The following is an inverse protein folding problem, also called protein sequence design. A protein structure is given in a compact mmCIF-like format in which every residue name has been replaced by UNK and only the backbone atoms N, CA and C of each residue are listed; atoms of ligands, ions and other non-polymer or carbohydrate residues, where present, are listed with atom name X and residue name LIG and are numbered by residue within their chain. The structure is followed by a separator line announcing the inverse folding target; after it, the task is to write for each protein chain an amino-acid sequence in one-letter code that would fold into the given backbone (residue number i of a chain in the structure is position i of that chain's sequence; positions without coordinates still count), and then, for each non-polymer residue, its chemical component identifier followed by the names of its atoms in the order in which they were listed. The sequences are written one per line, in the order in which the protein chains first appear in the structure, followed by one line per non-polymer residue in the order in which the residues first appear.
data_IF_731697404530
#
_entry.id   IF_731697404530
#
_cell.length_a   1.000
_cell.length_b   1.000
_cell.length_c   1.000
_cell.angle_alpha   90.00
_cell.angle_beta   90.00
_cell.angle_gamma   90.00
#
_symmetry.space_group_name_H-M   'P 1'
#
loop_
_entity.id
_entity.type
_entity.pdbx_description
1 polymer ?
#
# COMPACT_ATOMS: atom_id res chain seq x y z
N UNK A 1 -74.32 15.31 -30.31
CA UNK A 1 -73.41 14.48 -29.33
C UNK A 1 -74.05 13.34 -28.83
N UNK A 2 -74.23 12.11 -28.75
CA UNK A 2 -74.93 10.91 -28.42
C UNK A 2 -74.01 10.87 -27.06
N UNK A 3 -74.76 10.48 -25.92
CA UNK A 3 -74.68 10.00 -24.58
C UNK A 3 -74.70 8.93 -24.36
N UNK A 4 -73.21 8.34 -24.13
CA UNK A 4 -72.79 6.86 -24.18
C UNK A 4 -73.49 6.47 -22.92
N UNK A 5 -74.77 5.66 -23.00
CA UNK A 5 -75.18 5.15 -21.82
C UNK A 5 -74.78 3.70 -21.18
N UNK A 6 -73.91 3.67 -20.64
CA UNK A 6 -73.39 2.99 -19.68
C UNK A 6 -74.54 1.75 -18.94
N UNK A 7 -74.04 0.79 -19.42
CA UNK A 7 -75.38 0.01 -18.72
C UNK A 7 -75.09 -0.33 -17.48
N UNK A 8 -75.85 -0.18 -16.34
CA UNK A 8 -75.36 -0.17 -15.03
C UNK A 8 -75.41 -1.33 -14.41
N UNK A 9 -75.85 -2.47 -15.42
CA UNK A 9 -76.04 -4.03 -14.81
C UNK A 9 -74.96 -4.49 -15.37
N UNK A 10 -73.51 -3.83 -15.87
CA UNK A 10 -72.46 -4.35 -16.62
C UNK A 10 -71.51 -3.97 -15.73
N UNK A 11 -71.46 -3.44 -14.22
CA UNK A 11 -70.73 -4.07 -13.11
C UNK A 11 -70.79 -4.93 -12.42
N UNK A 12 -70.68 -5.79 -12.73
CA UNK A 12 -69.90 -6.85 -11.71
C UNK A 12 -68.90 -7.40 -12.75
N UNK A 13 -67.60 -7.29 -11.89
CA UNK A 13 -67.35 -8.55 -10.65
C UNK A 13 -66.44 -8.17 -9.64
N UNK A 14 -67.58 -8.30 -8.44
CA UNK A 14 -66.44 -7.90 -7.44
C UNK A 14 -64.97 -8.44 -7.92
N UNK A 15 -63.68 -7.42 -7.41
CA UNK A 15 -62.52 -7.91 -7.31
C UNK A 15 -62.06 -8.77 -5.80
N UNK A 16 -62.52 -10.49 -6.16
CA UNK A 16 -62.35 -10.89 -5.22
C UNK A 16 -60.97 -10.57 -4.09
N UNK A 17 -60.87 -9.93 -3.48
CA UNK A 17 -59.87 -10.11 -2.25
C UNK A 17 -59.03 -11.48 -1.77
N UNK A 18 -59.22 -12.00 -2.17
CA UNK A 18 -58.46 -13.03 -2.44
C UNK A 18 -57.80 -13.27 -3.49
N UNK A 19 -58.44 -13.46 -4.53
CA UNK A 19 -57.72 -13.03 -5.82
C UNK A 19 -56.80 -12.03 -5.94
N UNK A 20 -57.20 -10.66 -5.24
CA UNK A 20 -55.89 -9.64 -5.48
C UNK A 20 -55.23 -10.19 -4.35
N UNK A 21 -55.26 -10.38 -3.18
CA UNK A 21 -54.22 -10.81 -2.40
C UNK A 21 -53.33 -11.87 -2.58
N UNK A 22 -53.38 -13.13 -3.88
CA UNK A 22 -53.01 -13.68 -4.23
C UNK A 22 -51.89 -13.34 -5.60
N UNK A 23 -52.70 -12.30 -6.50
CA UNK A 23 -52.53 -11.40 -7.31
C UNK A 23 -51.17 -11.07 -7.08
N UNK A 24 -51.40 -10.14 -5.64
CA UNK A 24 -50.37 -9.44 -5.00
C UNK A 24 -49.32 -10.15 -4.47
N UNK A 25 -49.23 -11.54 -4.28
CA UNK A 25 -48.38 -12.26 -3.31
C UNK A 25 -47.67 -12.64 -4.55
N UNK A 26 -48.45 -13.28 -5.42
CA UNK A 26 -46.92 -13.28 -6.89
C UNK A 26 -46.62 -12.22 -7.26
N UNK A 27 -46.62 -10.98 -7.44
CA UNK A 27 -46.54 -9.72 -7.60
C UNK A 27 -45.21 -9.66 -6.94
N UNK A 28 -45.02 -9.90 -5.99
CA UNK A 28 -44.41 -9.45 -4.35
C UNK A 28 -42.60 -9.78 -4.79
N UNK A 29 -41.54 -8.69 -4.94
CA UNK A 29 -40.34 -8.75 -5.49
C UNK A 29 -39.47 -10.12 -5.00
N UNK A 30 -39.90 -10.62 -4.03
CA UNK A 30 -39.26 -11.40 -3.19
C UNK A 30 -39.74 -13.04 -3.80
N UNK A 31 -41.36 -13.07 -4.11
CA UNK A 31 -41.76 -14.55 -4.83
C UNK A 31 -41.14 -14.30 -6.24
N UNK A 32 -41.49 -13.19 -6.62
CA UNK A 32 -40.82 -13.36 -8.45
C UNK A 32 -39.21 -13.57 -8.47
N UNK A 33 -38.45 -12.90 -7.39
CA UNK A 33 -36.79 -14.13 -7.16
C UNK A 33 -37.01 -15.20 -7.17
N UNK A 34 -37.87 -15.82 -6.31
CA UNK A 34 -37.63 -17.31 -6.03
C UNK A 34 -38.27 -18.14 -6.65
N UNK A 35 -39.25 -17.31 -7.56
CA UNK A 35 -39.97 -18.61 -8.78
C UNK A 35 -38.78 -17.88 -10.40
N UNK A 36 -38.14 -17.15 -10.49
CA UNK A 36 -36.71 -16.97 -10.95
C UNK A 36 -35.39 -17.58 -10.81
N UNK A 37 -35.40 -18.28 -9.60
CA UNK A 37 -34.67 -19.67 -9.18
C UNK A 37 -35.41 -20.70 -9.15
N UNK A 38 -36.58 -20.79 -9.68
CA UNK A 38 -36.47 -22.15 -9.93
C UNK A 38 -37.99 -22.58 -8.96
N UNK A 39 -38.50 -21.36 -8.31
CA UNK A 39 -39.46 -21.75 -7.13
C UNK A 39 -39.37 -23.34 -6.59
N UNK A 40 -40.75 -23.61 -6.49
CA UNK A 40 -40.67 -25.07 -5.46
C UNK A 40 -39.59 -25.72 -5.94
N UNK A 41 -39.10 -26.09 -7.37
CA UNK A 41 -38.64 -27.39 -8.25
C UNK A 41 -37.00 -26.12 -7.69
N UNK A 42 -36.35 -25.44 -7.43
CA UNK A 42 -35.39 -24.76 -8.05
C UNK A 42 -34.74 -25.05 -6.09
N UNK A 43 -32.96 -24.85 -6.24
CA UNK A 43 -32.12 -25.10 -4.81
C UNK A 43 -32.09 -24.02 -3.85
N UNK A 44 -33.25 -23.16 -3.52
CA UNK A 44 -33.37 -22.58 -2.46
C UNK A 44 -34.13 -23.41 -1.41
N UNK A 45 -35.10 -24.31 -2.47
CA UNK A 45 -36.04 -25.20 -1.70
C UNK A 45 -37.32 -24.73 -0.75
N UNK A 46 -38.38 -25.13 0.03
CA UNK A 46 -39.11 -24.78 0.93
C UNK A 46 -39.16 -23.38 1.09
N UNK A 47 -40.09 -22.62 1.18
CA UNK A 47 -39.89 -21.41 2.52
C UNK A 47 -40.66 -22.12 3.98
N UNK A 48 -39.62 -21.44 4.77
CA UNK A 48 -39.67 -22.12 6.14
C UNK A 48 -40.81 -21.11 6.99
N UNK A 49 -41.28 -19.81 6.38
CA UNK A 49 -41.83 -18.80 6.93
C UNK A 49 -42.78 -17.87 5.83
N UNK A 50 -44.00 -17.44 6.34
CA UNK A 50 -44.48 -16.22 5.01
C UNK A 50 -43.56 -15.07 5.10
N UNK A 51 -43.76 -14.46 3.95
CA UNK A 51 -43.03 -13.13 3.98
C UNK A 51 -43.23 -12.29 4.81
N UNK A 52 -42.28 -11.83 5.68
CA UNK A 52 -42.29 -10.99 6.72
C UNK A 52 -41.40 -9.62 6.32
N UNK A 53 -42.39 -8.46 6.99
CA UNK A 53 -41.04 -7.22 7.25
C UNK A 53 -40.18 -7.24 7.75
N UNK A 54 -38.89 -6.89 7.25
CA UNK A 54 -38.16 -6.84 8.26
C UNK A 54 -38.08 -5.99 9.54
N UNK A 55 -37.34 -6.07 10.85
CA UNK A 55 -37.30 -5.47 11.64
C UNK A 55 -36.97 -4.35 11.60
N UNK A 56 -36.40 -3.70 10.92
CA UNK A 56 -35.98 -2.12 10.66
C UNK A 56 -37.03 -1.54 10.18
N UNK A 57 -38.50 -2.15 9.68
CA UNK A 57 -39.62 -1.79 9.28
C UNK A 57 -39.18 -1.16 7.38
N UNK A 58 -38.45 -1.34 7.37
CA UNK A 58 -38.03 -1.35 5.14
C UNK A 58 -38.33 -1.66 4.33
N UNK A 59 -37.39 -3.18 5.22
CA UNK A 59 -37.97 -4.59 3.46
C UNK A 59 -38.64 -5.56 4.31
N UNK A 60 -38.88 -6.39 3.59
CA UNK A 60 -39.06 -7.90 3.65
C UNK A 60 -38.25 -8.91 3.45
N UNK A 61 -38.52 -10.24 4.22
CA UNK A 61 -37.99 -11.35 3.98
C UNK A 61 -38.32 -12.18 4.14
N UNK A 62 -38.04 -13.79 3.37
CA UNK A 62 -38.79 -14.86 3.97
C UNK A 62 -37.28 -15.76 3.67
N UNK A 63 -37.32 -16.87 4.99
CA UNK A 63 -36.44 -18.01 4.68
C UNK A 63 -36.82 -18.75 4.11
N UNK A 64 -35.91 -19.94 3.53
CA UNK A 64 -36.15 -21.10 2.71
C UNK A 64 -35.02 -22.04 3.36
N UNK A 65 -35.33 -23.04 2.71
CA UNK A 65 -34.80 -24.49 3.39
C UNK A 65 -33.30 -24.29 3.33
N UNK A 66 -32.63 -23.37 1.87
CA UNK A 66 -31.43 -23.56 1.52
C UNK A 66 -30.44 -22.11 1.52
N UNK A 67 -31.81 -21.14 1.84
CA UNK A 67 -31.58 -20.01 1.97
C UNK A 67 -31.98 -18.75 2.69
N UNK A 68 -31.80 -17.59 2.02
CA UNK A 68 -32.97 -16.57 2.24
C UNK A 68 -32.82 -15.61 0.70
N UNK A 69 -34.65 -15.03 0.85
CA UNK A 69 -34.24 -13.47 0.18
C UNK A 69 -35.05 -12.54 0.76
N UNK A 70 -34.48 -11.27 0.67
CA UNK A 70 -34.35 -9.70 1.35
C UNK A 70 -34.85 -9.13 0.22
N UNK A 71 -35.76 -8.21 0.58
CA UNK A 71 -36.31 -7.21 -0.44
C UNK A 71 -36.02 -5.92 0.24
N UNK A 72 -34.76 -4.85 -0.24
CA UNK A 72 -35.26 -3.38 0.25
C UNK A 72 -35.83 -2.53 -1.37
N UNK A 73 -36.45 -1.48 -0.74
CA UNK A 73 -37.39 -0.80 -2.20
C UNK A 73 -36.16 -0.04 -3.34
N UNK A 74 -35.30 -0.17 -2.00
CA UNK A 74 -33.43 0.57 -3.42
C UNK A 74 -32.83 -0.33 -3.59
N UNK A 75 -32.91 -1.48 -3.35
CA UNK A 75 -31.68 -2.76 -3.63
C UNK A 75 -32.24 -4.00 -4.07
N UNK A 76 -33.89 -3.99 -4.38
CA UNK A 76 -34.39 -4.87 -4.92
C UNK A 76 -34.46 -6.56 -4.31
N UNK A 77 -34.93 -7.28 -4.69
CA UNK A 77 -34.88 -8.76 -3.75
C UNK A 77 -33.14 -9.55 -4.43
N UNK A 78 -32.78 -10.02 -3.37
CA UNK A 78 -31.52 -10.58 -3.46
C UNK A 78 -31.50 -11.88 -2.94
N UNK A 79 -31.04 -13.14 -2.93
CA UNK A 79 -30.66 -14.32 -2.39
C UNK A 79 -29.58 -13.91 -1.36
N UNK A 80 -29.80 -14.70 -0.40
CA UNK A 80 -28.08 -14.55 0.40
C UNK A 80 -28.17 -16.42 0.89
N UNK A 81 -27.44 -17.45 0.92
CA UNK A 81 -26.76 -18.42 1.77
C UNK A 81 -25.75 -18.96 2.06
N UNK A 82 -25.93 -20.13 2.26
CA UNK A 82 -24.81 -20.84 2.70
C UNK A 82 -23.64 -20.40 4.03
N UNK A 83 -22.50 -20.36 3.70
CA UNK A 83 -21.73 -19.91 4.90
C UNK A 83 -21.58 -18.09 4.89
N UNK A 84 -22.21 -17.44 3.89
CA UNK A 84 -22.32 -15.80 3.62
C UNK A 84 -23.28 -15.80 4.71
N UNK A 85 -24.83 -16.29 4.20
CA UNK A 85 -25.93 -16.13 5.36
C UNK A 85 -25.63 -16.31 6.22
N UNK A 86 -24.97 -17.41 6.67
CA UNK A 86 -24.33 -17.44 8.72
C UNK A 86 -23.39 -16.31 8.65
N UNK A 87 -22.98 -16.14 8.22
CA UNK A 87 -21.77 -15.09 8.51
C UNK A 87 -22.82 -13.94 8.71
N UNK A 88 -23.53 -13.63 7.86
CA UNK A 88 -24.52 -11.96 7.96
C UNK A 88 -25.31 -11.88 9.06
N UNK A 89 -25.92 -13.24 8.83
CA UNK A 89 -26.63 -13.64 10.33
C UNK A 89 -26.22 -13.13 11.93
N UNK A 90 -24.67 -13.70 11.91
CA UNK A 90 -24.36 -13.49 13.27
C UNK A 90 -23.63 -12.03 13.28
N UNK A 91 -23.85 -10.78 12.44
CA UNK A 91 -24.07 -9.82 12.72
C UNK A 91 -25.38 -8.91 13.23
N UNK A 92 -26.62 -9.77 13.00
CA UNK A 92 -27.72 -9.58 13.44
C UNK A 92 -28.41 -8.86 11.82
N UNK A 93 -28.00 -9.55 10.69
CA UNK A 93 -28.77 -9.68 9.23
C UNK A 93 -29.08 -8.32 8.95
N UNK A 94 -30.13 -7.29 8.29
CA UNK A 94 -30.46 -6.38 7.54
C UNK A 94 -29.87 -4.65 8.57
N UNK A 95 -30.00 -5.67 9.90
CA UNK A 95 -29.91 -4.73 11.41
C UNK A 95 -28.34 -4.29 11.25
N UNK A 96 -27.65 -5.11 11.00
CA UNK A 96 -26.21 -5.09 11.15
C UNK A 96 -25.69 -3.19 10.47
N UNK A 97 -24.36 -3.41 10.45
CA UNK A 97 -23.58 -2.54 9.51
C UNK A 97 -23.96 -2.98 8.34
N UNK A 98 -23.92 -3.89 7.55
CA UNK A 98 -24.12 -4.41 6.54
C UNK A 98 -25.46 -3.91 6.05
N UNK A 99 -26.43 -3.90 6.47
CA UNK A 99 -27.75 -3.51 5.72
C UNK A 99 -28.19 -5.03 4.94
N UNK A 100 -28.56 -4.59 3.72
CA UNK A 100 -29.53 -5.45 3.01
C UNK A 100 -28.39 -5.86 1.45
N UNK A 101 -28.30 -7.03 1.32
CA UNK A 101 -27.81 -7.32 -0.03
C UNK A 101 -28.17 -6.70 -1.52
N UNK A 102 -27.07 -6.54 -1.91
CA UNK A 102 -27.25 -5.88 -3.23
C UNK A 102 -27.04 -6.44 -4.33
N UNK A 103 -26.61 -8.10 -4.15
CA UNK A 103 -26.37 -8.60 -4.95
C UNK A 103 -26.92 -10.19 -4.53
N UNK A 104 -26.94 -11.36 -5.37
CA UNK A 104 -27.09 -12.68 -5.36
C UNK A 104 -25.87 -13.36 -4.67
N UNK A 105 -25.95 -14.34 -4.13
CA UNK A 105 -24.30 -15.27 -3.93
C UNK A 105 -23.79 -15.23 -4.80
N UNK A 106 -22.66 -14.69 -5.51
CA UNK A 106 -22.33 -14.80 -6.77
C UNK A 106 -21.23 -15.40 -6.93
N UNK A 107 -20.45 -16.46 -7.73
CA UNK A 107 -19.28 -16.66 -8.15
C UNK A 107 -18.77 -15.26 -8.59
N UNK A 108 -17.03 -15.70 -7.41
CA UNK A 108 -15.86 -14.73 -7.81
C UNK A 108 -15.29 -14.39 -9.06
N UNK A 109 -15.59 -13.62 -9.25
CA UNK A 109 -14.59 -13.82 -10.69
C UNK A 109 -13.18 -14.58 -11.04
N UNK A 110 -12.03 -14.98 -10.21
CA UNK A 110 -11.50 -16.05 -10.32
C UNK A 110 -12.12 -17.72 -10.54
N UNK A 111 -13.45 -17.56 -10.20
CA UNK A 111 -14.18 -19.19 -10.48
C UNK A 111 -13.62 -20.12 -8.99
N UNK A 112 -12.91 -19.47 -8.10
CA UNK A 112 -12.87 -20.36 -6.89
C UNK A 112 -13.98 -19.75 -5.66
N UNK A 113 -14.02 -18.65 -5.06
CA UNK A 113 -15.02 -18.11 -3.98
C UNK A 113 -16.57 -18.17 -4.47
N UNK A 114 -17.11 -17.66 -3.53
CA UNK A 114 -18.51 -16.76 -3.77
C UNK A 114 -18.70 -15.57 -2.91
N UNK A 115 -19.38 -14.50 -3.09
CA UNK A 115 -19.75 -13.21 -2.55
C UNK A 115 -20.99 -12.53 -2.89
N UNK A 116 -21.31 -11.54 -1.65
CA UNK A 116 -22.50 -11.21 -1.51
C UNK A 116 -22.21 -9.74 -1.32
N UNK A 117 -22.12 -8.78 -2.14
CA UNK A 117 -22.03 -7.35 -1.67
C UNK A 117 -23.38 -6.87 -1.19
N UNK A 118 -23.28 -5.91 0.04
CA UNK A 118 -24.21 -5.17 0.97
C UNK A 118 -23.63 -3.81 1.04
N UNK A 119 -25.27 -2.73 1.34
CA UNK A 119 -24.91 -1.55 1.28
C UNK A 119 -23.68 -1.33 2.06
N UNK A 120 -23.52 -1.44 2.98
CA UNK A 120 -22.30 -1.04 4.19
C UNK A 120 -21.09 -2.31 4.01
N UNK A 121 -21.12 -3.15 2.96
CA UNK A 121 -19.78 -4.14 3.05
C UNK A 121 -19.87 -5.06 1.81
N UNK A 122 -19.04 -6.03 1.71
CA UNK A 122 -19.29 -7.20 1.33
C UNK A 122 -19.01 -8.69 2.23
N UNK A 123 -19.78 -9.72 2.00
CA UNK A 123 -19.00 -11.13 2.28
C UNK A 123 -18.45 -11.95 1.65
N UNK A 124 -16.87 -12.14 1.79
CA UNK A 124 -16.95 -13.23 1.01
C UNK A 124 -16.62 -14.65 1.45
N UNK A 125 -16.82 -15.90 0.72
CA UNK A 125 -16.40 -17.03 0.80
C UNK A 125 -15.30 -17.68 -0.17
N UNK A 126 -14.21 -18.86 0.29
CA UNK A 126 -13.46 -19.56 -0.44
C UNK A 126 -13.15 -20.45 0.15
N UNK A 127 -13.34 -21.81 -0.38
CA UNK A 127 -12.46 -23.34 0.18
C UNK A 127 -11.63 -22.96 1.54
N UNK A 128 -10.89 -22.53 1.28
CA UNK A 128 -9.63 -22.22 2.27
C UNK A 128 -10.02 -21.30 3.16
N UNK A 129 -10.59 -20.22 3.38
CA UNK A 129 -10.84 -19.28 3.97
C UNK A 129 -11.93 -19.64 5.51
N UNK A 130 -13.29 -19.94 4.06
CA UNK A 130 -14.27 -19.99 5.12
C UNK A 130 -14.94 -18.34 4.39
N UNK A 131 -15.92 -17.89 5.04
CA UNK A 131 -17.10 -16.75 4.94
C UNK A 131 -16.42 -15.41 5.56
N UNK A 132 -15.64 -14.59 5.11
CA UNK A 132 -15.30 -13.17 6.08
C UNK A 132 -16.02 -11.67 5.26
N UNK A 133 -16.01 -10.91 6.16
CA UNK A 133 -16.72 -9.44 6.03
C UNK A 133 -15.66 -8.62 5.92
N UNK A 134 -15.56 -8.15 4.78
CA UNK A 134 -15.05 -6.43 4.45
C UNK A 134 -15.74 -5.02 4.38
N UNK A 135 -15.61 -3.83 5.07
CA UNK A 135 -16.55 -2.55 4.82
C UNK A 135 -15.59 -1.54 4.68
N UNK A 136 -16.03 -0.31 4.26
CA UNK A 136 -15.31 0.98 4.58
C UNK A 136 -14.39 0.81 4.10
N UNK A 137 -13.54 1.95 4.36
CA UNK A 137 -11.99 2.08 3.69
C UNK A 137 -11.24 0.73 3.56
N UNK A 138 -11.40 -0.01 4.44
CA UNK A 138 -10.46 -1.05 4.12
C UNK A 138 -11.04 -1.96 2.82
N UNK A 139 -12.15 -2.30 2.92
CA UNK A 139 -12.82 -2.76 1.34
C UNK A 139 -13.07 -2.15 0.12
N UNK A 140 -12.49 -0.79 -0.03
CA UNK A 140 -12.48 0.40 -0.89
C UNK A 140 -10.94 0.07 -1.57
N UNK A 141 -10.51 -0.07 -0.43
CA UNK A 141 -8.99 -0.36 -0.69
C UNK A 141 -8.58 -1.66 -1.16
N UNK A 142 -9.16 -2.64 -0.90
CA UNK A 142 -9.25 -4.12 -1.49
C UNK A 142 -9.75 -4.15 -2.65
N UNK A 143 -10.77 -3.43 -2.93
CA UNK A 143 -11.65 -3.39 -4.18
C UNK A 143 -10.59 -2.54 -5.42
N UNK A 144 -9.91 -1.55 -5.29
CA UNK A 144 -8.48 -0.86 -6.03
C UNK A 144 -7.87 -1.29 -6.26
N UNK A 145 -7.19 -2.46 -5.44
CA UNK A 145 -5.92 -3.63 -6.24
C UNK A 145 -6.50 -4.72 -6.66
N UNK A 146 -8.40 -4.90 -7.11
CA UNK A 146 -8.54 -6.03 -7.90
C UNK A 146 -9.18 -7.37 -7.11
N UNK A 147 -9.66 -6.17 -5.87
CA UNK A 147 -9.89 -7.55 -5.08
C UNK A 147 -9.80 -8.78 -4.79
N UNK A 148 -10.26 -10.51 -4.54
CA UNK A 148 -9.61 -11.48 -4.58
C UNK A 148 -8.81 -11.94 -5.49
N UNK A 149 -8.58 -10.73 -6.97
CA UNK A 149 -7.42 -11.49 -7.91
C UNK A 149 -6.69 -10.76 -7.55
N UNK A 150 -6.36 -9.66 -6.79
CA UNK A 150 -4.91 -9.18 -6.57
C UNK A 150 -4.20 -9.95 -5.57
N UNK A 151 -3.04 -9.48 -5.43
CA UNK A 151 -1.97 -10.21 -4.51
C UNK A 151 -2.31 -10.81 -3.20
N UNK A 152 -3.35 -9.87 -2.60
CA UNK A 152 -3.50 -10.00 -0.84
C UNK A 152 -4.86 -11.58 -1.03
N UNK A 153 -5.96 -11.52 -2.13
CA UNK A 153 -6.43 -13.03 -1.89
C UNK A 153 -7.58 -12.74 -1.50
N UNK A 154 -8.00 -13.66 -0.97
CA UNK A 154 -9.41 -13.82 -0.09
C UNK A 154 -9.37 -12.80 1.33
N UNK A 155 -9.83 -12.71 2.27
CA UNK A 155 -10.22 -12.50 3.44
C UNK A 155 -10.32 -13.37 4.16
N UNK A 156 -9.11 -13.19 5.44
CA UNK A 156 -9.57 -14.44 6.28
C UNK A 156 -9.61 -13.86 7.79
N UNK A 157 -10.68 -12.76 7.97
CA UNK A 157 -11.03 -12.14 9.31
C UNK A 157 -12.01 -11.26 8.67
N UNK A 158 -12.76 -10.76 9.77
CA UNK A 158 -13.91 -9.74 9.49
C UNK A 158 -13.12 -8.45 10.03
N UNK A 159 -13.38 -7.23 9.40
CA UNK A 159 -12.94 -5.86 9.58
C UNK A 159 -12.94 -5.70 11.55
N UNK A 160 -11.61 -6.12 11.85
CA UNK A 160 -11.53 -5.83 13.55
C UNK A 160 -11.22 -4.61 14.05
N UNK A 161 -11.26 -4.48 15.48
CA UNK A 161 -10.55 -3.38 15.79
C UNK A 161 -9.13 -3.92 16.29
N UNK A 162 -8.15 -3.11 15.93
CA UNK A 162 -6.15 -3.38 16.35
C UNK A 162 -6.72 -3.37 17.65
N UNK A 163 -5.91 -3.96 18.38
CA UNK A 163 -5.49 -4.52 20.02
C UNK A 163 -5.44 -2.91 20.73
N UNK A 164 -4.77 -1.82 19.99
CA UNK A 164 -4.29 -0.38 20.45
C UNK A 164 -6.11 0.12 20.75
N UNK A 165 -6.98 -0.25 19.85
CA UNK A 165 -8.08 0.34 19.96
C UNK A 165 -8.33 1.98 19.29
N UNK A 166 -7.49 1.87 17.98
CA UNK A 166 -7.30 3.12 17.42
C UNK A 166 -7.77 2.88 15.93
N UNK A 167 -7.25 1.59 15.53
CA UNK A 167 -7.67 1.72 13.61
C UNK A 167 -8.37 0.27 13.80
N UNK A 168 -8.59 -0.30 12.68
CA UNK A 168 -9.29 -1.44 11.94
C UNK A 168 -8.12 -2.15 11.00
N UNK A 169 -8.75 -3.09 11.19
CA UNK A 169 -7.75 -4.24 10.16
C UNK A 169 -8.68 -5.43 9.62
N UNK A 170 -8.47 -5.90 8.46
CA UNK A 170 -8.68 -7.43 7.80
C UNK A 170 -6.69 -7.96 7.44
N UNK A 171 -7.04 -9.40 7.76
CA UNK A 171 -6.08 -9.99 7.48
C UNK A 171 -6.57 -10.67 6.06
N UNK A 172 -5.90 -10.87 5.17
CA UNK A 172 -6.30 -11.62 3.85
C UNK A 172 -4.70 -12.73 3.53
N UNK A 173 -4.96 -13.55 2.70
CA UNK A 173 -4.28 -14.68 2.67
C UNK A 173 -2.87 -14.01 1.94
N UNK A 174 -2.51 -12.70 1.21
CA UNK A 174 -1.34 -12.59 0.99
C UNK A 174 -0.77 -11.76 1.58
N UNK A 175 -1.57 -10.73 2.68
CA UNK A 175 -1.15 -9.92 3.42
C UNK A 175 -2.18 -9.38 4.23
N UNK A 176 -2.21 -7.34 4.68
CA UNK A 176 -3.32 -6.97 5.15
C UNK A 176 -3.28 -5.91 5.39
N UNK A 177 -4.72 -5.40 5.17
CA UNK A 177 -5.06 -4.02 5.10
C UNK A 177 -5.54 -3.27 6.17
N UNK A 178 -4.75 -2.30 6.93
CA UNK A 178 -4.75 -1.37 8.65
C UNK A 178 -5.24 -0.01 7.77
N UNK A 179 -6.47 0.67 8.63
CA UNK A 179 -6.66 1.66 8.75
C UNK A 179 -6.53 2.39 9.92
N UNK A 180 -6.31 3.41 9.60
CA UNK A 180 -6.83 4.70 11.12
C UNK A 180 -7.33 6.07 10.74
N UNK A 181 -7.79 6.80 11.01
CA UNK A 181 -8.54 8.07 10.79
C UNK A 181 -7.69 9.23 10.00
N UNK A 182 -6.09 8.56 10.81
CA UNK A 182 -4.72 9.76 10.41
C UNK A 182 -3.73 9.45 9.05
N UNK A 183 -4.20 7.68 9.12
CA UNK A 183 -3.04 7.57 7.66
C UNK A 183 -4.18 6.86 6.70
N UNK A 184 -5.27 6.76 6.47
CA UNK A 184 -6.04 5.97 5.72
C UNK A 184 -6.22 4.43 5.47
N UNK A 185 -6.57 3.92 4.44
CA UNK A 185 -6.44 2.16 4.76
C UNK A 185 -5.15 1.72 3.65
N UNK A 186 -4.36 1.56 3.99
CA UNK A 186 -2.66 0.63 3.57
C UNK A 186 -2.83 -0.57 3.92
N UNK A 187 -2.60 -1.05 2.55
CA UNK A 187 -2.08 -2.89 2.65
C UNK A 187 -0.22 -2.63 3.31
N UNK A 188 -0.21 -4.15 3.69
CA UNK A 188 1.03 -4.20 4.12
C UNK A 188 1.40 -6.00 4.09
N UNK A 189 2.15 -6.41 2.85
CA UNK A 189 2.36 -7.80 2.54
C UNK A 189 3.56 -7.91 2.45
N UNK A 190 3.47 -9.54 2.64
CA UNK A 190 5.18 -10.36 1.90
C UNK A 190 6.05 -10.43 3.40
N UNK A 191 7.49 -10.49 2.69
CA UNK A 191 8.44 -10.59 4.16
C UNK A 191 8.17 -8.86 4.98
N UNK A 192 7.88 -7.64 4.28
CA UNK A 192 8.03 -6.39 5.17
C UNK A 192 6.60 -6.90 6.25
N UNK A 193 5.44 -7.24 5.81
CA UNK A 193 4.43 -7.26 6.94
C UNK A 193 5.04 -8.26 7.73
N UNK A 194 5.60 -9.67 7.65
CA UNK A 194 6.04 -10.50 8.49
C UNK A 194 7.34 -10.03 9.76
N UNK A 195 7.89 -8.82 8.93
CA UNK A 195 8.55 -8.42 9.70
C UNK A 195 8.36 -7.22 10.82
N UNK A 196 6.86 -6.29 9.81
CA UNK A 196 6.13 -5.67 10.85
C UNK A 196 5.33 -6.27 12.06
N UNK A 197 4.76 -7.40 12.12
CA UNK A 197 4.26 -8.75 12.81
C UNK A 197 5.20 -9.00 13.77
N UNK A 198 6.42 -9.46 13.72
CA UNK A 198 7.28 -9.54 14.68
C UNK A 198 7.80 -8.35 15.46
N UNK A 199 7.43 -7.48 15.41
CA UNK A 199 8.06 -6.05 16.11
C UNK A 199 6.83 -5.65 16.74
N UNK A 200 5.67 -6.73 17.04
CA UNK A 200 4.56 -6.51 17.66
C UNK A 200 3.63 -5.66 16.61
N UNK A 201 3.43 -5.60 15.15
CA UNK A 201 2.26 -4.50 14.75
C UNK A 201 2.29 -3.27 14.60
N UNK A 202 0.77 -2.65 14.57
CA UNK A 202 0.82 -1.58 14.98
C UNK A 202 1.26 -0.95 16.42
N UNK A 203 1.27 -1.92 17.22
CA UNK A 203 2.11 -1.36 18.83
C UNK A 203 3.54 -1.46 19.05
N UNK A 204 4.17 -2.20 17.36
CA UNK A 204 5.68 -1.72 17.38
C UNK A 204 5.94 -0.01 17.51
N UNK A 205 7.26 -0.15 17.51
CA UNK A 205 8.15 1.05 17.07
C UNK A 205 7.70 1.69 16.12
N UNK A 206 6.88 1.11 14.87
CA UNK A 206 6.75 1.74 13.79
C UNK A 206 5.66 2.42 13.71
N UNK A 207 4.50 1.52 14.21
CA UNK A 207 3.27 2.38 14.48
C UNK A 207 2.32 1.68 12.98
N UNK A 208 1.37 2.63 12.79
CA UNK A 208 0.99 2.07 11.48
C UNK A 208 1.48 2.14 10.07
N UNK A 209 0.97 1.24 9.22
CA UNK A 209 1.56 2.42 7.68
C UNK A 209 0.83 3.06 7.56
N UNK A 210 1.70 4.01 6.03
CA UNK A 210 1.71 5.38 6.18
C UNK A 210 1.70 5.31 4.41
N UNK A 211 1.85 4.13 3.94
CA UNK A 211 1.95 3.78 2.40
C UNK A 211 1.81 2.41 2.56
N UNK A 212 1.38 1.94 1.21
CA UNK A 212 1.21 0.51 0.52
C UNK A 212 2.87 0.25 0.49
N UNK A 213 3.22 -1.35 -0.36
CA UNK A 213 4.57 -1.58 -0.42
C UNK A 213 4.63 -0.33 -1.99
N UNK A 214 6.27 0.15 -1.82
CA UNK A 214 6.27 0.94 -2.78
C UNK A 214 7.79 0.65 -3.37
N UNK A 215 7.28 0.89 -4.69
CA UNK A 215 9.22 0.34 -5.62
C UNK A 215 10.12 1.62 -5.04
N UNK A 216 11.37 0.84 -4.62
CA UNK A 216 12.78 1.74 -4.27
C UNK A 216 13.58 2.18 -5.59
N UNK A 217 13.76 3.19 -5.93
CA UNK A 217 14.28 3.76 -6.86
C UNK A 217 14.45 2.87 -8.24
N UNK A 218 13.73 2.57 -8.75
CA UNK A 218 13.13 1.63 -10.09
C UNK A 218 13.69 0.00 -9.88
N UNK A 219 14.50 0.16 -8.32
CA UNK A 219 14.71 -1.37 -8.30
C UNK A 219 14.28 -2.85 -8.38
N UNK A 220 14.69 -3.64 -7.45
CA UNK A 220 13.97 -4.66 -7.32
C UNK A 220 13.92 -4.27 -5.63
N UNK A 221 14.73 -3.66 -4.44
CA UNK A 221 13.95 -3.32 -3.15
C UNK A 221 12.40 -2.93 -3.58
N UNK A 222 11.96 -2.96 -2.25
CA UNK A 222 10.42 -2.11 -1.94
C UNK A 222 10.50 -2.05 -0.40
N UNK A 223 10.02 -1.27 -0.04
CA UNK A 223 9.28 -0.09 1.08
C UNK A 223 8.38 -0.40 1.40
N UNK A 224 7.59 0.04 2.66
CA UNK A 224 6.41 0.36 3.13
C UNK A 224 6.63 1.14 4.54
N UNK A 225 6.60 2.31 4.55
CA UNK A 225 6.60 3.46 4.84
C UNK A 225 5.66 3.51 6.25
N UNK A 226 5.60 3.13 7.91
CA UNK A 226 4.93 3.75 8.97
C UNK A 226 4.64 4.82 10.01
N UNK A 227 4.27 5.33 10.17
CA UNK A 227 4.16 6.57 11.51
C UNK A 227 5.47 7.13 11.74
N UNK A 228 6.27 6.07 11.86
CA UNK A 228 7.53 6.86 12.90
C UNK A 228 9.12 5.93 11.98
N UNK A 229 8.78 5.58 11.02
CA UNK A 229 9.77 4.38 10.28
C UNK A 229 9.60 3.90 8.92
N UNK A 230 10.42 3.28 8.69
CA UNK A 230 9.84 2.44 7.33
C UNK A 230 10.80 1.01 7.41
N UNK A 231 10.04 -0.30 6.74
CA UNK A 231 10.50 -1.42 6.15
C UNK A 231 10.91 -1.46 5.26
N UNK A 232 12.08 -1.57 4.86
CA UNK A 232 13.13 -1.88 3.70
C UNK A 232 13.08 -3.26 3.36
N UNK A 233 12.65 -3.71 2.03
CA UNK A 233 13.47 -5.13 2.33
C UNK A 233 13.96 -5.26 0.59
N UNK A 234 14.95 -6.26 0.51
CA UNK A 234 15.90 -6.23 -0.89
C UNK A 234 15.99 -7.98 -0.69
N UNK A 235 16.11 -8.82 -1.96
CA UNK A 235 16.54 -10.14 -2.33
C UNK A 235 17.61 -10.40 -1.59
N UNK A 236 18.91 -9.50 -1.57
CA UNK A 236 20.31 -9.51 -0.56
C UNK A 236 20.11 -9.33 0.83
N UNK A 237 19.47 -7.96 1.11
CA UNK A 237 19.68 -7.56 2.71
C UNK A 237 18.34 -8.35 3.23
N UNK A 238 17.65 -8.80 2.45
CA UNK A 238 16.32 -9.41 3.31
C UNK A 238 15.47 -7.81 4.17
N UNK A 239 14.41 -8.30 4.84
CA UNK A 239 13.88 -7.19 5.90
C UNK A 239 14.99 -5.58 6.50
N UNK A 240 15.22 -4.80 6.59
CA UNK A 240 15.37 -3.76 7.31
C UNK A 240 14.57 -2.58 7.77
N UNK A 241 14.92 -2.49 9.44
CA UNK A 241 13.88 -1.05 9.57
C UNK A 241 14.55 0.17 9.75
N UNK A 242 13.82 1.02 8.95
CA UNK A 242 14.89 2.12 8.99
C UNK A 242 13.85 3.38 9.95
N UNK A 243 15.05 4.05 10.70
CA UNK A 243 14.50 4.59 11.87
C UNK A 243 14.64 6.30 11.83
N UNK A 244 15.61 6.70 11.08
CA UNK A 244 16.47 7.64 10.57
C UNK A 244 16.18 7.90 8.76
N UNK A 245 16.66 8.77 8.18
CA UNK A 245 16.98 9.50 7.26
C UNK A 245 17.82 10.23 6.85
N UNK A 246 18.26 10.06 5.57
CA UNK A 246 18.95 11.13 5.16
C UNK A 246 18.12 11.73 3.74
N UNK A 247 18.50 12.92 3.75
CA UNK A 247 17.62 13.96 2.77
C UNK A 247 18.58 14.27 1.51
N UNK A 248 18.61 13.95 0.36
CA UNK A 248 19.62 14.06 -1.04
C UNK A 248 19.03 14.54 -2.04
N UNK A 249 20.07 15.81 -2.30
CA UNK A 249 19.25 16.31 -3.14
C UNK A 249 20.24 16.43 -4.81
N UNK A 250 19.86 16.12 -5.73
CA UNK A 250 20.70 15.76 -6.67
C UNK A 250 20.82 17.18 -8.23
N UNK A 251 22.21 17.54 -8.10
CA UNK A 251 22.39 18.63 -9.28
C UNK A 251 23.06 18.07 -10.30
N UNK A 252 22.40 18.13 -11.85
CA UNK A 252 23.18 17.58 -13.10
C UNK A 252 23.80 18.26 -13.79
N UNK A 253 25.04 18.40 -13.69
CA UNK A 253 25.85 19.26 -14.73
C UNK A 253 26.12 18.18 -15.85
N UNK A 254 25.94 16.72 -15.27
CA UNK A 254 26.38 15.85 -16.72
C UNK A 254 26.16 14.58 -16.04
N UNK A 255 25.49 13.86 -17.32
CA UNK A 255 24.25 12.72 -16.89
C UNK A 255 25.67 11.41 -16.65
N UNK A 256 25.14 10.92 -15.72
CA UNK A 256 25.85 9.45 -15.60
C UNK A 256 25.95 8.92 -16.36
N UNK A 257 26.44 8.27 -17.15
CA UNK A 257 27.25 7.01 -18.24
C UNK A 257 26.88 5.75 -17.91
N UNK A 258 28.04 5.51 -16.98
CA UNK A 258 28.08 3.42 -16.48
C UNK A 258 26.55 3.04 -15.79
N UNK A 259 26.03 4.41 -14.75
CA UNK A 259 25.02 3.43 -14.10
C UNK A 259 23.48 4.59 -14.00
N UNK A 260 23.06 4.69 -14.09
CA UNK A 260 21.65 5.17 -14.09
C UNK A 260 21.40 5.85 -12.65
N UNK A 261 20.99 6.99 -12.57
CA UNK A 261 20.89 7.13 -10.80
C UNK A 261 19.64 6.45 -9.90
N UNK A 262 18.79 6.06 -10.95
CA UNK A 262 18.27 5.32 -9.51
C UNK A 262 19.09 3.92 -9.34
N UNK A 263 19.78 3.09 -10.33
CA UNK A 263 21.05 1.76 -10.09
C UNK A 263 21.84 2.95 -9.02
N UNK A 264 22.36 3.79 -8.74
CA UNK A 264 22.95 4.78 -7.83
C UNK A 264 21.98 4.79 -6.36
N UNK A 265 21.15 5.12 -6.33
CA UNK A 265 20.53 5.02 -5.06
C UNK A 265 19.68 3.71 -5.05
N UNK A 266 19.31 3.06 -5.36
CA UNK A 266 18.98 1.73 -5.32
C UNK A 266 20.43 0.83 -4.32
N UNK A 267 21.45 0.97 -5.17
CA UNK A 267 22.72 0.72 -4.25
C UNK A 267 22.81 1.22 -3.22
N UNK A 268 22.89 2.99 -3.27
CA UNK A 268 23.09 3.40 -1.47
C UNK A 268 21.97 3.17 -0.62
N UNK A 269 20.75 3.06 -0.96
CA UNK A 269 19.99 2.41 -0.32
C UNK A 269 20.18 1.46 0.53
N UNK A 270 20.38 0.10 -0.48
CA UNK A 270 20.61 -1.16 0.33
C UNK A 270 21.55 -1.42 1.03
N UNK A 271 22.92 -0.52 0.78
CA UNK A 271 23.60 -0.26 1.80
C UNK A 271 23.47 0.13 3.23
N UNK A 272 22.64 1.28 3.14
CA UNK A 272 22.34 2.39 3.91
C UNK A 272 21.26 1.90 5.18
N UNK A 273 20.46 0.81 4.47
CA UNK A 273 19.20 -0.28 5.31
C UNK A 273 19.96 -0.78 6.21
N UNK A 274 21.30 -1.80 6.06
CA UNK A 274 22.42 -2.37 7.36
C UNK A 274 22.19 -1.54 8.04
N UNK A 275 22.52 0.20 8.14
CA UNK A 275 22.53 1.36 9.24
C UNK A 275 21.15 1.72 9.52
N UNK A 276 20.31 1.34 9.00
CA UNK A 276 18.57 1.58 9.34
C UNK A 276 18.36 3.43 8.62
N UNK A 277 19.49 3.39 7.76
CA UNK A 277 19.02 4.40 7.25
C UNK A 277 18.27 4.94 6.09
N UNK A 278 17.28 5.30 5.63
CA UNK A 278 16.23 5.82 4.52
C UNK A 278 16.83 6.86 3.61
N UNK A 279 17.22 6.27 2.56
CA UNK A 279 17.72 7.53 1.67
C UNK A 279 16.02 8.45 1.08
N UNK A 280 16.21 9.56 1.34
CA UNK A 280 15.18 10.12 0.33
C UNK A 280 15.73 11.11 -0.69
N UNK A 281 15.66 10.67 -1.79
CA UNK A 281 15.73 11.75 -3.44
C UNK A 281 14.95 12.56 -3.28
N UNK A 282 14.84 13.72 -3.15
CA UNK A 282 14.33 14.78 -3.02
C UNK A 282 13.99 15.60 -3.82
N UNK A 283 15.04 15.78 -4.44
CA UNK A 283 14.83 16.94 -5.86
C UNK A 283 16.06 16.54 -7.02
N UNK A 284 15.94 16.90 -8.26
CA UNK A 284 16.74 16.47 -9.07
C UNK A 284 16.41 18.15 -9.62
N UNK A 285 17.97 18.80 -10.16
CA UNK A 285 17.95 19.76 -11.19
C UNK A 285 19.02 19.97 -12.11
N UNK A 286 18.62 20.19 -13.46
CA UNK A 286 19.54 20.50 -14.12
C UNK A 286 20.49 21.74 -14.17
N UNK A 287 22.16 21.76 -13.83
CA UNK A 287 22.92 22.71 -13.61
C UNK A 287 23.29 22.88 -15.22
N UNK A 288 23.62 24.50 -15.61
CA UNK A 288 24.72 24.65 -16.64
C UNK A 288 25.40 25.52 -16.60
N UNK A 289 26.90 24.91 -15.84
CA UNK A 289 28.18 25.05 -15.21
C UNK A 289 29.25 25.13 -16.31
N UNK A 290 29.31 25.18 -17.12
CA UNK A 290 30.58 25.09 -18.38
C UNK A 290 31.54 24.78 -18.00
N UNK A 291 32.35 25.81 -17.13
CA UNK A 291 33.56 25.78 -16.09
C UNK A 291 33.87 25.04 -15.49
N UNK A 292 32.38 24.67 -14.90
CA UNK A 292 32.32 23.16 -13.46
C UNK A 292 32.14 21.78 -14.02
N UNK A 293 32.03 21.76 -15.13
CA UNK A 293 32.02 20.41 -15.66
C UNK A 293 33.37 19.11 -15.42
N UNK A 294 34.51 19.79 -15.24
CA UNK A 294 35.66 18.75 -14.58
C UNK A 294 35.99 20.16 -13.65
N UNK A 295 35.92 19.06 -12.44
CA UNK A 295 35.98 20.18 -10.95
C UNK A 295 37.10 19.96 -10.37
N UNK A 296 37.83 20.99 -9.94
CA UNK A 296 39.19 20.52 -9.08
C UNK A 296 38.97 20.61 -7.34
N UNK A 297 38.45 19.16 -7.26
CA UNK A 297 38.39 19.11 -5.63
C UNK A 297 39.59 18.69 -4.76
N UNK A 298 40.90 19.38 -5.37
CA UNK A 298 42.35 19.19 -4.71
C UNK A 298 42.81 17.96 -4.14
N UNK A 299 43.39 17.58 -2.69
CA UNK A 299 43.43 16.13 -2.30
C UNK A 299 42.47 15.46 -1.91
N UNK A 300 40.94 16.09 -1.81
CA UNK A 300 39.61 15.71 -1.33
C UNK A 300 39.87 15.28 0.47
N UNK A 301 40.37 15.96 0.99
CA UNK A 301 40.43 15.44 2.38
C UNK A 301 39.26 16.87 3.00
N UNK A 302 38.43 16.05 3.78
CA UNK A 302 37.80 16.33 4.45
C UNK A 302 38.04 17.61 5.53
N UNK A 303 36.98 19.19 5.57
CA UNK A 303 37.25 19.97 6.09
C UNK A 303 37.98 20.56 4.92
N UNK A 304 38.60 20.51 3.88
CA UNK A 304 39.04 21.43 2.86
C UNK A 304 38.16 21.16 1.77
N UNK A 305 38.43 22.71 0.98
CA UNK A 305 37.39 22.70 -0.52
C UNK A 305 38.21 24.12 -1.48
N UNK A 306 38.24 23.91 -2.80
CA UNK A 306 38.93 24.17 -3.52
C UNK A 306 37.44 25.40 -3.85
N UNK A 307 38.18 26.34 -4.42
CA UNK A 307 37.55 27.58 -5.39
C UNK A 307 36.18 26.86 -6.14
N UNK A 308 36.71 26.06 -6.46
CA UNK A 308 35.52 25.65 -7.90
C UNK A 308 34.58 24.63 -6.56
N UNK A 309 35.08 24.05 -6.01
CA UNK A 309 34.36 23.19 -5.03
C UNK A 309 33.13 24.20 -4.13
N UNK A 310 33.68 25.52 -3.92
CA UNK A 310 33.22 26.66 -2.80
C UNK A 310 31.72 27.23 -4.25
N UNK A 311 32.30 27.22 -5.52
CA UNK A 311 31.32 27.91 -6.27
C UNK A 311 30.23 26.87 -6.69
N UNK A 312 30.94 25.61 -7.07
CA UNK A 312 29.64 24.65 -7.37
C UNK A 312 28.78 24.33 -5.85
N UNK A 313 28.88 23.91 -4.89
CA UNK A 313 28.21 23.98 -4.03
C UNK A 313 27.40 25.26 -3.25
N UNK A 314 27.73 26.29 -4.16
CA UNK A 314 26.87 27.40 -3.87
C UNK A 314 25.56 27.26 -4.62
N UNK A 315 25.50 26.41 -5.10
CA UNK A 315 24.36 25.39 -6.07
C UNK A 315 23.52 25.14 -5.65
N UNK A 316 22.41 25.40 -4.48
CA UNK A 316 21.69 24.79 -3.55
C UNK A 316 20.52 25.04 -3.76
N UNK A 317 19.50 25.34 -4.41
CA UNK A 317 18.11 25.54 -4.49
C UNK A 317 17.31 23.68 -4.06
N UNK A 318 16.85 24.46 -3.28
CA UNK A 318 15.29 23.75 -3.12
C UNK A 318 15.96 22.86 -1.45
N UNK A 319 17.20 23.00 -1.29
CA UNK A 319 17.24 22.70 -0.18
C UNK A 319 16.65 23.48 1.88
N UNK A 320 16.74 22.75 2.46
CA UNK A 320 16.34 23.08 3.80
C UNK A 320 17.20 22.25 5.09
N UNK A 321 17.25 22.96 5.69
CA UNK A 321 18.57 22.50 7.47
C UNK A 321 19.33 21.73 7.05
N UNK A 322 19.46 20.33 7.27
CA UNK A 322 20.52 19.31 7.16
C UNK A 322 20.33 18.69 5.84
N UNK A 323 19.60 19.16 5.14
CA UNK A 323 19.67 18.32 3.47
C UNK A 323 21.06 18.58 2.61
N UNK A 324 21.26 16.89 2.07
CA UNK A 324 22.58 17.03 1.53
C UNK A 324 22.79 17.23 -0.31
N UNK A 325 23.50 17.09 -0.72
CA UNK A 325 23.78 16.93 -2.29
C UNK A 325 24.65 16.48 -2.95
N UNK A 326 24.51 15.91 -4.06
CA UNK A 326 25.02 15.02 -5.06
C UNK A 326 25.27 16.38 -6.19
N UNK A 327 26.61 16.38 -6.37
CA UNK A 327 26.94 16.90 -7.69
C UNK A 327 27.06 15.90 -8.96
N UNK A 328 26.60 15.66 -10.18
CA UNK A 328 27.18 15.12 -10.82
C UNK A 328 27.72 15.53 -12.17
N UNK A 329 28.87 15.29 -12.38
CA UNK A 329 30.26 16.18 -13.08
C UNK A 329 30.87 15.27 -13.88
N UNK A 330 31.24 15.68 -15.05
CA UNK A 330 32.50 14.93 -16.62
C UNK A 330 33.68 14.44 -15.66
N UNK A 331 34.25 15.36 -14.64
CA UNK A 331 35.45 14.38 -14.26
C UNK A 331 35.86 15.32 -12.90
N UNK A 332 36.83 15.00 -12.18
CA UNK A 332 37.31 15.77 -10.94
C UNK A 332 39.01 16.35 -11.05
N UNK A 333 39.40 17.13 -10.60
CA UNK A 333 40.83 17.30 -10.65
C UNK A 333 41.55 17.17 -9.66
N UNK A 334 42.14 16.51 -8.90
CA UNK A 334 42.81 15.27 -9.55
C UNK A 334 41.76 14.26 -9.82
N UNK A 335 42.61 13.23 -10.32
CA UNK A 335 41.23 12.48 -11.12
C UNK A 335 40.86 11.47 -10.32
N UNK A 336 39.71 11.70 -9.65
CA UNK A 336 39.01 10.86 -8.82
C UNK A 336 37.21 10.41 -9.43
N UNK A 337 36.92 9.08 -8.63
CA UNK A 337 35.90 8.74 -8.87
C UNK A 337 34.17 9.56 -7.73
N UNK A 338 34.73 10.42 -7.46
CA UNK A 338 33.99 11.25 -6.55
C UNK A 338 34.94 11.94 -5.07
N UNK A 339 34.28 13.15 -4.46
CA UNK A 339 35.09 13.47 -3.25
C UNK A 339 33.80 14.19 -3.04
N UNK A 340 33.85 13.52 -1.44
CA UNK A 340 32.93 14.13 -0.31
C UNK A 340 33.43 15.33 0.55
N UNK A 341 34.76 16.01 0.29
CA UNK A 341 35.40 17.55 0.59
C UNK A 341 34.00 17.90 0.23
N UNK A 342 33.85 19.57 1.45
CA UNK A 342 32.84 20.05 0.39
C UNK A 342 33.03 21.86 1.72
N UNK A 343 32.34 22.87 1.72
CA UNK A 343 32.70 23.49 2.47
C UNK A 343 31.77 23.72 3.61
N UNK A 344 32.02 24.13 4.64
CA UNK A 344 31.82 24.11 5.82
C UNK A 344 30.13 24.82 6.02
N UNK A 345 29.14 23.89 6.36
CA UNK A 345 27.77 23.98 6.33
C UNK A 345 27.13 23.84 4.90
N UNK A 346 27.81 23.34 4.27
CA UNK A 346 27.24 22.56 2.50
C UNK A 346 27.23 21.18 2.46
N UNK A 347 26.95 20.36 3.40
CA UNK A 347 27.00 18.76 3.29
C UNK A 347 26.24 18.32 1.59
N UNK A 348 27.60 17.76 1.43
CA UNK A 348 27.37 16.38 0.11
C UNK A 348 28.72 16.36 -0.78
N UNK A 349 29.17 16.09 -2.03
CA UNK A 349 30.18 15.11 -2.72
C UNK A 349 29.59 15.76 -4.10
N UNK A 350 31.15 15.53 -4.37
CA UNK A 350 31.14 15.11 -6.62
C UNK A 350 30.97 14.34 -6.94
N UNK A 351 30.23 13.29 -7.61
CA UNK A 351 30.25 12.19 -8.23
C UNK A 351 30.82 12.67 -9.92
N UNK A 352 31.67 11.57 -10.43
CA UNK A 352 31.63 11.65 -12.06
C UNK A 352 30.90 10.95 -12.40
N UNK A 353 30.44 11.47 -13.38
CA UNK A 353 29.44 10.41 -14.71
C UNK A 353 29.87 9.00 -14.84
N UNK A 354 31.35 9.31 -14.82
CA UNK A 354 31.87 7.63 -15.01
C UNK A 354 31.97 6.58 -14.02
N UNK A 355 31.27 6.80 -12.55
CA UNK A 355 31.69 6.35 -11.20
C UNK A 355 30.52 5.03 -11.55
N UNK A 356 31.22 3.78 -10.35
CA UNK A 356 30.70 3.11 -10.25
C UNK A 356 28.93 3.21 -9.33
N UNK A 357 28.47 2.37 -9.43
CA UNK A 357 27.16 2.42 -8.52
C UNK A 357 27.35 2.33 -6.96
N UNK A 358 28.67 2.00 -6.24
CA UNK A 358 28.72 2.44 -5.06
C UNK A 358 29.21 3.57 -4.75
N UNK A 359 30.21 4.37 -6.04
CA UNK A 359 30.47 5.73 -5.04
C UNK A 359 29.65 6.94 -4.91
N UNK A 360 28.43 6.81 -5.20
CA UNK A 360 27.66 7.80 -4.33
C UNK A 360 27.32 7.65 -3.15
N UNK A 361 27.03 6.38 -2.26
CA UNK A 361 27.09 5.74 -1.00
C UNK A 361 28.49 5.87 -0.20
N UNK A 362 29.59 5.65 -0.80
CA UNK A 362 30.83 5.78 -0.26
C UNK A 362 31.14 7.00 0.01
N UNK A 363 30.43 8.36 -1.01
CA UNK A 363 30.79 9.75 -0.39
C UNK A 363 30.18 9.88 0.34
N UNK A 364 28.52 9.63 0.34
CA UNK A 364 28.01 10.02 1.56
C UNK A 364 27.89 8.96 2.80
N UNK A 365 29.00 7.83 2.65
CA UNK A 365 29.89 7.46 4.17
C UNK A 365 30.67 8.48 4.71
N UNK A 366 31.44 9.45 3.93
CA UNK A 366 32.32 10.27 4.38
C UNK A 366 31.52 11.75 4.98
N UNK A 367 30.55 12.09 4.01
CA UNK A 367 29.58 13.02 4.41
C UNK A 367 29.23 12.42 5.65
N UNK A 368 28.57 11.27 6.25
CA UNK A 368 28.38 10.76 7.46
C UNK A 368 29.08 10.62 8.61
N UNK A 369 30.45 10.65 8.28
CA UNK A 369 31.54 10.78 8.95
C UNK A 369 32.46 9.42 9.04
N UNK A 370 31.82 8.71 8.15
CA UNK A 370 33.14 7.29 7.86
C UNK A 370 34.43 7.82 7.24
N UNK A 371 35.64 7.05 7.45
CA UNK A 371 36.50 6.85 7.37
C UNK A 371 36.73 5.93 6.17
N UNK A 372 37.80 5.81 5.14
CA UNK A 372 38.76 4.55 4.67
C UNK A 372 38.82 3.17 5.28
N UNK A 373 38.98 1.99 4.78
CA UNK A 373 39.12 0.66 5.54
C UNK A 373 39.79 0.33 4.40
N UNK A 374 40.59 -0.61 4.42
CA UNK A 374 41.52 -1.60 3.43
C UNK A 374 41.12 -2.55 3.46
N UNK A 375 39.90 -2.60 2.93
CA UNK A 375 38.73 -4.05 2.83
C UNK A 375 37.64 -3.93 1.54
N UNK A 376 38.04 -4.44 0.66
CA UNK A 376 37.23 -4.45 -0.66
C UNK A 376 35.53 -5.29 -0.66
N UNK A 377 35.44 -5.70 0.31
CA UNK A 377 34.33 -6.21 0.97
C UNK A 377 33.34 -5.22 1.58
N UNK A 378 33.39 -3.67 1.78
CA UNK A 378 32.97 -2.81 2.63
C UNK A 378 33.05 -1.67 1.64
N UNK A 379 31.56 -1.05 1.81
CA UNK A 379 31.68 0.67 1.31
C UNK A 379 32.71 1.59 1.50
N UNK A 380 33.70 1.10 2.88
CA UNK A 380 34.66 2.27 2.88
C UNK A 380 36.02 2.24 2.08
N UNK A 381 35.98 1.13 1.19
CA UNK A 381 36.97 0.58 0.34
C UNK A 381 37.93 1.63 -0.15
N UNK A 382 39.22 2.17 0.44
CA UNK A 382 40.23 3.28 0.36
C UNK A 382 41.00 2.64 -1.03
N UNK A 383 40.36 1.15 -1.89
CA UNK A 383 41.19 0.92 -3.26
C UNK A 383 40.62 1.22 -4.13
N UNK A 384 39.17 2.03 -3.89
CA UNK A 384 38.47 2.28 -5.34
C UNK A 384 37.12 1.64 -5.33
N UNK A 385 35.94 2.17 -5.41
CA UNK A 385 34.89 1.09 -5.68
C UNK A 385 34.15 0.31 -6.65
N UNK A 386 35.39 0.57 -8.00
CA UNK A 386 35.20 -0.49 -8.32
C UNK A 386 35.71 -1.98 -8.23
N UNK A 387 36.24 -1.65 -7.37
CA UNK A 387 37.40 -3.30 -6.82
C UNK A 387 36.43 -3.72 -5.75
N UNK A 388 35.57 -3.52 -5.64
CA UNK A 388 34.36 -4.29 -4.29
C UNK A 388 34.18 -5.32 -4.93
N UNK A 389 34.21 -6.65 -3.95
CA UNK A 389 34.24 -8.25 -4.48
C UNK A 389 33.09 -8.79 -3.33
N UNK A 390 32.01 -8.02 -2.62
CA UNK A 390 31.15 -8.75 -1.94
C UNK A 390 29.91 -7.59 -1.94
N UNK A 391 29.52 -7.46 -3.36
CA UNK A 391 28.07 -6.63 -3.38
C UNK A 391 26.97 -7.21 -3.09
N UNK A 392 25.70 -6.19 -2.16
CA UNK A 392 25.79 -5.16 -1.90
C UNK A 392 27.08 -5.22 -0.69
N UNK A 393 28.00 -4.28 -0.41
CA UNK A 393 29.42 -4.17 0.22
C UNK A 393 28.75 -3.79 1.56
N UNK A 394 29.61 -4.56 2.69
CA UNK A 394 29.10 -4.50 4.14
C UNK A 394 29.26 -3.30 4.61
N UNK A 395 28.66 -2.93 5.84
CA UNK A 395 29.11 -1.83 6.73
C UNK A 395 28.86 -2.33 8.01
N UNK A 396 29.90 -2.43 8.96
CA UNK A 396 30.26 -2.69 9.89
C UNK A 396 29.86 -1.64 11.28
N UNK A 397 29.26 -2.80 12.51
CA UNK A 397 28.24 -1.96 13.04
C UNK A 397 28.75 -0.69 13.51
N UNK A 398 30.03 -0.62 14.07
CA UNK A 398 31.02 0.67 14.51
C UNK A 398 30.43 1.96 13.18
N UNK A 399 30.54 1.45 11.75
CA UNK A 399 29.92 2.51 10.78
C UNK A 399 28.74 3.10 10.82
N UNK A 400 27.77 1.93 10.98
CA UNK A 400 26.30 1.96 10.84
C UNK A 400 26.00 2.81 11.83
N UNK A 401 26.64 2.74 13.12
CA UNK A 401 26.48 3.82 14.39
C UNK A 401 27.08 5.02 14.09
N UNK A 402 27.92 4.62 13.41
CA UNK A 402 28.67 6.81 13.10
C UNK A 402 27.75 7.77 12.38
N UNK A 403 27.18 6.83 11.32
CA UNK A 403 26.23 7.22 10.57
C UNK A 403 25.03 7.44 10.84
N UNK A 404 24.27 6.62 11.96
CA UNK A 404 23.04 6.81 12.62
C UNK A 404 23.48 8.43 13.18
N UNK A 405 24.44 8.75 14.21
CA UNK A 405 24.37 9.58 15.04
C UNK A 405 25.26 10.62 14.19
N UNK A 406 25.16 11.14 12.90
CA UNK A 406 25.40 12.63 12.26
C UNK A 406 24.58 13.12 12.25
N UNK A 407 24.62 14.23 12.53
CA UNK A 407 23.87 15.36 12.63
C UNK A 407 22.92 14.98 11.29
N UNK A 408 23.56 14.69 10.28
CA UNK A 408 22.54 14.94 8.85
C UNK A 408 21.78 13.52 8.45
N UNK A 409 21.88 12.84 9.68
CA UNK A 409 20.87 11.58 9.51
C UNK A 409 19.91 12.11 10.65
N UNK A 410 18.32 12.17 10.18
CA UNK A 410 17.44 12.96 11.26
C UNK A 410 16.26 11.59 11.21
N UNK A 411 15.50 11.54 12.48
CA UNK A 411 14.38 10.83 12.79
C UNK A 411 13.35 10.74 11.46
N UNK A 412 12.83 9.29 11.03
CA UNK A 412 11.60 9.49 10.56
C UNK A 412 10.40 9.97 11.67
#
# INVERSE_FOLDING_TARGET
MSKLHIDPTIVRTDLNLEAIKDLLKVQHPITQKYLALGGPGGWLGPHLIPITRCPDGVGSYQHYANGSIYYHPSTGAHEVHGLIRARWQSFGWERSFLGYPLTDETTTPDGIGRYNHFQGGSIYWSPSSGAWEVHGAIRNKWASLGWERSFLGYPLTNELTTPDGIGRYNHFQGGSIYWTPSTGAHEVHGAIREQWKALGWERSVLGYPTSDELVVFGGTGRISHFQRGSIYWSPTAGTRVLRERVRIHVKILENPTSFTLNEQFAAMQEVFAVAGIRVDWVTTENLSLPTLTDVDVGGCFMGQSTAEQTSLFGNRNFMSGNDMVVYYVRSTVPAYNGCAAHPNGRPGCVVVRSASRWTLGHEFGHVLGLSHVNNNDRLMTGNGTFNITNPPPDLATTESSTMRNSTLSTPL
#
